data_IF_342800569419
#
_entry.id   IF_342800569419
#
_cell.length_a   1.000
_cell.length_b   1.000
_cell.length_c   1.000
_cell.angle_alpha   90.00
_cell.angle_beta   90.00
_cell.angle_gamma   90.00
#
_symmetry.space_group_name_H-M   'P 1'
#
loop_
_entity.id
_entity.type
_entity.pdbx_description
1 polymer ?
#
# COMPACT_ATOMS: atom_id res chain seq x y z
N UNK A 1 6.87 -7.36 -19.68
CA UNK A 1 6.38 -5.91 -19.09
C UNK A 1 5.91 -6.16 -17.55
N UNK A 2 6.04 -5.21 -16.66
CA UNK A 2 6.22 -5.88 -15.24
C UNK A 2 4.16 -5.85 -15.10
N UNK A 3 3.86 -6.99 -14.36
CA UNK A 3 2.56 -7.51 -14.23
C UNK A 3 1.69 -7.07 -12.98
N UNK A 4 0.68 -6.43 -12.91
CA UNK A 4 -0.25 -5.95 -11.73
C UNK A 4 -0.33 -7.29 -10.77
N UNK A 5 -0.24 -7.09 -9.58
CA UNK A 5 -1.05 -7.66 -8.74
C UNK A 5 -1.93 -7.74 -8.27
N UNK A 6 -2.89 -7.18 -8.76
CA UNK A 6 -4.47 -7.28 -8.23
C UNK A 6 -5.16 -7.85 -9.63
N UNK A 7 -5.01 -7.46 -11.00
CA UNK A 7 -5.80 -8.08 -11.95
C UNK A 7 -4.68 -8.98 -12.86
N UNK A 8 -3.53 -8.89 -12.43
CA UNK A 8 -2.64 -9.90 -13.28
C UNK A 8 -2.56 -9.55 -14.83
N UNK A 9 -2.68 -8.49 -14.72
CA UNK A 9 -2.44 -7.98 -16.47
C UNK A 9 -0.89 -7.50 -16.81
N UNK A 10 -0.72 -8.00 -18.04
CA UNK A 10 0.56 -6.60 -18.10
C UNK A 10 0.39 -5.78 -18.76
N UNK A 11 1.68 -4.77 -18.02
CA UNK A 11 1.11 -3.05 -18.38
C UNK A 11 2.56 -3.01 -18.27
N UNK A 12 3.14 -1.44 -18.71
CA UNK A 12 4.08 -0.85 -19.41
C UNK A 12 4.70 -0.34 -17.97
N UNK A 13 3.90 0.16 -16.57
CA UNK A 13 4.41 0.68 -15.45
C UNK A 13 3.25 0.64 -14.90
N UNK A 14 4.14 0.38 -13.33
CA UNK A 14 3.29 0.46 -12.07
C UNK A 14 3.42 1.51 -11.09
N UNK A 15 2.31 1.94 -11.01
CA UNK A 15 2.25 2.60 -9.63
C UNK A 15 2.08 2.47 -8.47
N UNK A 16 3.14 3.17 -7.20
CA UNK A 16 2.74 2.75 -5.80
C UNK A 16 1.86 3.57 -5.14
N UNK A 17 0.88 2.54 -4.39
CA UNK A 17 -0.46 2.98 -3.85
C UNK A 17 -0.36 2.50 -2.25
N UNK A 18 -0.56 3.49 -1.01
CA UNK A 18 -1.07 3.10 0.33
C UNK A 18 -1.77 1.87 0.39
N UNK A 19 -2.40 1.33 0.98
CA UNK A 19 -3.30 0.44 1.60
C UNK A 19 -3.17 0.00 2.60
N UNK A 20 -3.66 0.37 3.93
CA UNK A 20 -3.39 -0.08 5.41
C UNK A 20 -2.02 -0.13 5.81
N UNK A 21 -1.52 1.17 5.37
CA UNK A 21 -0.09 1.52 6.22
C UNK A 21 0.99 1.37 4.97
N UNK A 22 0.83 0.26 4.39
CA UNK A 22 1.75 -0.73 3.39
C UNK A 22 1.64 -0.06 2.20
N UNK A 23 2.34 0.29 1.25
CA UNK A 23 2.70 0.36 -0.11
C UNK A 23 2.73 -0.57 -0.63
N UNK A 24 1.42 -1.06 -1.70
CA UNK A 24 1.14 -1.89 -2.78
C UNK A 24 1.77 -1.52 -3.92
N UNK A 25 2.26 -2.02 -5.03
CA UNK A 25 2.49 -1.34 -6.65
C UNK A 25 1.52 -2.22 -7.33
N UNK A 26 0.82 -1.34 -7.92
CA UNK A 26 -0.23 -1.68 -9.35
C UNK A 26 -0.70 -1.13 -10.14
N UNK A 27 -0.87 -1.66 -11.10
CA UNK A 27 -1.81 -0.53 -12.09
C UNK A 27 -2.23 1.10 -12.45
N UNK A 28 -2.22 1.98 -12.64
CA UNK A 28 -3.57 2.87 -12.75
C UNK A 28 -4.99 2.67 -12.75
N UNK A 29 -5.02 2.00 -12.95
CA UNK A 29 -6.65 1.62 -12.74
C UNK A 29 -6.64 0.82 -11.16
N UNK A 30 -6.07 -0.42 -11.31
CA UNK A 30 -5.92 -0.51 -9.66
C UNK A 30 -5.78 0.15 -8.94
N UNK A 31 -4.84 0.90 -8.92
CA UNK A 31 -4.36 1.84 -7.92
C UNK A 31 -5.25 2.80 -7.28
N UNK A 32 -6.13 3.40 -8.32
CA UNK A 32 -7.39 4.19 -7.90
C UNK A 32 -8.57 3.89 -7.02
N UNK A 33 -8.74 2.49 -7.05
CA UNK A 33 -9.99 1.85 -6.46
C UNK A 33 -8.92 1.20 -4.90
N UNK A 34 -8.12 0.93 -4.95
CA UNK A 34 -6.91 0.87 -3.60
C UNK A 34 -6.45 2.23 -3.03
N UNK A 35 -6.51 3.01 -3.85
CA UNK A 35 -6.24 4.10 -2.60
C UNK A 35 -7.63 5.13 -1.77
N UNK A 36 -8.69 4.26 -2.64
CA UNK A 36 -10.37 4.74 -2.04
C UNK A 36 -10.42 4.17 -0.16
N UNK A 37 -9.71 2.54 -0.86
CA UNK A 37 -9.31 1.96 0.33
C UNK A 37 -8.55 2.48 1.44
N UNK A 38 -7.84 2.76 1.12
CA UNK A 38 -6.73 3.08 1.96
C UNK A 38 -6.87 4.17 2.76
N UNK A 39 -7.79 5.21 2.52
CA UNK A 39 -7.99 6.41 3.57
C UNK A 39 -8.70 5.78 4.71
N UNK A 40 -8.88 4.67 4.83
CA UNK A 40 -9.87 4.35 5.88
C UNK A 40 -9.16 3.47 6.86
N UNK A 41 -7.82 3.23 6.19
CA UNK A 41 -7.30 2.61 7.18
C UNK A 41 -5.92 3.40 8.38
N UNK A 42 -5.46 4.49 7.45
CA UNK A 42 -4.88 5.00 8.18
C UNK A 42 -5.22 6.14 9.32
N UNK A 43 -6.58 6.13 9.60
CA UNK A 43 -6.90 6.57 11.09
C UNK A 43 -6.71 5.75 12.22
N UNK A 44 -6.24 4.08 11.77
CA UNK A 44 -6.13 3.06 12.90
C UNK A 44 -5.21 2.87 13.44
N UNK A 45 -4.07 2.86 12.07
CA UNK A 45 -2.56 2.69 12.50
C UNK A 45 -1.77 3.12 13.20
N UNK A 46 -1.75 4.83 13.26
CA UNK A 46 -0.99 5.68 13.83
C UNK A 46 -0.92 5.60 14.99
N UNK A 47 -2.30 4.93 16.11
CA UNK A 47 -2.28 5.10 17.17
C UNK A 47 -1.52 3.21 18.03
N UNK A 48 -1.58 2.55 16.88
CA UNK A 48 -0.58 1.28 17.60
C UNK A 48 0.83 1.38 17.12
N UNK A 49 1.35 2.07 16.52
CA UNK A 49 2.70 2.21 16.35
C UNK A 49 3.43 2.97 16.58
N UNK A 50 2.87 3.77 17.67
CA UNK A 50 3.94 5.22 18.69
C UNK A 50 4.29 4.13 19.52
N UNK A 51 3.73 2.72 20.06
CA UNK A 51 3.88 2.24 21.47
C UNK A 51 4.82 0.95 21.20
N UNK A 52 5.04 0.84 20.04
CA UNK A 52 6.63 -0.19 19.97
C UNK A 52 8.15 0.65 19.20
N UNK A 53 8.21 1.35 20.60
CA UNK A 53 9.65 2.31 20.49
C UNK A 53 11.00 0.84 19.93
N UNK A 54 11.87 1.93 19.32
CA UNK A 54 12.74 1.84 19.56
C UNK A 54 13.45 0.79 20.74
N UNK A 55 13.28 -0.39 20.33
CA UNK A 55 14.35 -1.29 21.15
C UNK A 55 14.79 -2.59 20.09
N UNK A 56 16.32 -2.27 19.46
CA UNK A 56 16.77 -3.71 19.26
C UNK A 56 17.26 -3.49 17.85
N UNK A 57 17.92 -2.74 17.04
CA UNK A 57 19.09 -3.00 15.84
C UNK A 57 19.77 -2.90 16.54
N UNK A 58 20.52 -4.52 16.58
CA UNK A 58 22.04 -4.83 16.87
C UNK A 58 21.55 -6.04 15.72
#
# INVERSE_FOLDING_TARGET
MPECRECKDEVDKLVSVKVGGKARKVCADCADRLREEGEVAEASEGVIQGMMGYKGRR
#
